data_IF_913016317902
#
_entry.id   IF_913016317902
#
_cell.length_a   1.000
_cell.length_b   1.000
_cell.length_c   1.000
_cell.angle_alpha   90.00
_cell.angle_beta   90.00
_cell.angle_gamma   90.00
#
_symmetry.space_group_name_H-M   'P 1'
#
loop_
_entity.id
_entity.type
_entity.pdbx_description
1 polymer ?
#
# COMPACT_ATOMS: atom_id res chain seq x y z
N UNK A 1 -8.76 -2.64 20.70
CA UNK A 1 -7.01 -2.37 21.09
C UNK A 1 -7.00 -3.37 22.62
N UNK A 2 -5.90 -3.59 23.07
CA UNK A 2 -5.58 -4.14 24.53
C UNK A 2 -5.70 -3.12 25.72
N UNK A 3 -7.21 -2.85 26.01
CA UNK A 3 -7.48 -2.14 26.94
C UNK A 3 -6.75 -1.87 27.98
N UNK A 4 -6.17 -0.05 27.74
CA UNK A 4 -5.18 0.66 28.79
C UNK A 4 -5.94 1.45 29.76
N UNK A 5 -5.56 1.62 31.06
CA UNK A 5 -5.85 2.56 31.35
C UNK A 5 -5.19 3.67 31.54
N UNK A 6 -5.98 5.45 31.63
CA UNK A 6 -5.49 6.22 31.45
C UNK A 6 -3.80 6.82 31.66
N UNK A 7 -3.87 6.18 33.04
CA UNK A 7 -2.61 6.94 33.83
C UNK A 7 -1.16 5.39 32.77
N UNK A 8 -1.32 4.32 32.12
CA UNK A 8 -0.19 3.71 31.71
C UNK A 8 -0.42 4.36 30.35
N UNK A 9 -1.16 5.12 29.49
CA UNK A 9 -0.93 5.75 28.35
C UNK A 9 -0.37 6.49 28.56
N UNK A 10 -0.36 7.74 29.67
CA UNK A 10 0.80 8.76 30.13
C UNK A 10 2.09 8.56 30.26
N UNK A 11 2.28 7.33 31.27
CA UNK A 11 3.78 6.44 31.40
C UNK A 11 4.12 6.63 30.20
N UNK A 12 3.69 5.14 29.53
CA UNK A 12 4.50 4.60 28.66
C UNK A 12 4.58 6.32 27.37
N UNK A 13 3.90 7.12 27.13
CA UNK A 13 4.30 8.23 26.32
C UNK A 13 5.08 9.52 26.80
N UNK A 14 5.20 9.41 28.12
CA UNK A 14 5.97 10.46 29.22
C UNK A 14 4.96 11.30 29.00
N UNK A 15 3.59 11.03 29.09
CA UNK A 15 2.70 12.44 28.71
C UNK A 15 1.84 12.54 30.85
N UNK A 16 1.72 13.59 30.41
CA UNK A 16 0.91 14.63 31.79
C UNK A 16 -0.71 14.64 31.62
N UNK A 17 -1.87 13.76 32.47
CA UNK A 17 -3.23 13.91 32.46
C UNK A 17 -3.36 15.68 32.49
N UNK A 18 -4.30 15.48 31.71
CA UNK A 18 -4.81 16.91 32.08
C UNK A 18 -6.88 16.94 31.51
N UNK A 19 -7.35 17.88 31.81
CA UNK A 19 -8.83 18.07 31.57
C UNK A 19 -9.48 17.64 32.18
N UNK A 20 -9.55 17.27 33.26
CA UNK A 20 -10.63 15.98 34.10
C UNK A 20 -10.13 14.85 33.85
N UNK A 21 -9.12 14.07 33.00
CA UNK A 21 -8.78 12.62 32.70
C UNK A 21 -8.69 12.07 33.79
N UNK A 22 -9.85 11.44 34.30
CA UNK A 22 -9.54 10.02 35.59
C UNK A 22 -8.49 8.98 35.10
N UNK A 23 -6.88 8.92 35.81
CA UNK A 23 -6.39 7.99 35.50
C UNK A 23 -6.79 6.82 35.35
N UNK A 24 -7.63 6.23 36.00
CA UNK A 24 -7.96 4.88 35.88
C UNK A 24 -9.27 4.76 35.11
N UNK A 25 -9.73 5.79 33.94
CA UNK A 25 -10.41 5.67 32.94
C UNK A 25 -9.84 4.53 32.06
N UNK A 26 -10.66 3.60 31.37
CA UNK A 26 -9.98 2.58 30.11
C UNK A 26 -10.30 2.66 28.89
N UNK A 27 -8.85 2.92 28.09
CA UNK A 27 -9.18 3.68 26.47
C UNK A 27 -9.22 1.83 25.94
N UNK A 28 -10.00 1.23 25.72
CA UNK A 28 -10.66 0.14 25.34
C UNK A 28 -11.05 0.12 23.68
N UNK A 29 -11.51 0.76 23.28
CA UNK A 29 -11.81 1.31 21.55
C UNK A 29 -10.78 1.32 20.92
N UNK A 30 -11.31 1.93 19.53
CA UNK A 30 -10.08 2.04 18.53
C UNK A 30 -9.68 3.39 18.41
N UNK A 31 -8.11 3.14 18.90
CA UNK A 31 -7.20 4.50 18.29
C UNK A 31 -7.50 5.42 17.24
N UNK A 32 -7.82 6.29 17.21
CA UNK A 32 -8.33 7.32 15.72
C UNK A 32 -7.83 8.72 15.85
N UNK A 33 -7.68 8.93 14.36
CA UNK A 33 -7.07 10.38 14.33
C UNK A 33 -8.21 11.02 13.53
N UNK A 34 -9.28 10.72 13.08
CA UNK A 34 -10.34 11.60 12.62
C UNK A 34 -11.32 11.34 14.23
N UNK A 35 -11.86 12.62 14.09
CA UNK A 35 -13.05 13.00 15.93
C UNK A 35 -14.16 12.18 15.04
N UNK A 36 -14.51 11.80 13.43
CA UNK A 36 -16.02 11.51 13.46
C UNK A 36 -15.55 10.02 13.77
N UNK A 37 -14.31 9.25 13.42
CA UNK A 37 -14.26 7.88 13.98
C UNK A 37 -14.08 7.74 14.83
N UNK A 38 -14.42 8.11 16.25
CA UNK A 38 -14.65 8.33 17.90
C UNK A 38 -15.46 7.74 17.54
N UNK A 39 -15.29 7.00 19.49
CA UNK A 39 -16.91 6.04 19.37
C UNK A 39 -16.38 5.46 21.35
N UNK A 40 -16.88 4.79 21.76
CA UNK A 40 -17.34 4.51 23.06
C UNK A 40 -15.99 3.92 23.07
N UNK A 41 -14.97 4.32 24.24
CA UNK A 41 -13.92 3.98 25.01
C UNK A 41 -12.86 4.27 23.84
N UNK A 42 -13.14 4.93 22.83
CA UNK A 42 -11.68 5.70 21.45
C UNK A 42 -10.88 6.17 22.49
N UNK A 43 -9.95 6.04 22.04
CA UNK A 43 -8.72 6.94 22.05
C UNK A 43 -8.32 7.78 21.22
N UNK A 44 -8.41 9.55 21.04
CA UNK A 44 -8.38 10.25 19.49
C UNK A 44 -7.16 10.80 20.07
N UNK A 45 -6.46 10.77 18.67
CA UNK A 45 -4.83 11.41 18.45
C UNK A 45 -5.14 12.26 17.99
N UNK A 46 -4.70 13.60 18.38
CA UNK A 46 -4.96 15.06 17.57
C UNK A 46 -3.78 15.06 17.21
N UNK A 47 -3.49 14.46 16.21
CA UNK A 47 -2.20 15.35 14.97
C UNK A 47 -2.63 16.38 14.53
N UNK A 48 -1.46 17.46 14.04
CA UNK A 48 -1.48 18.64 13.87
C UNK A 48 -1.19 18.02 11.93
N UNK A 49 -2.01 18.45 10.90
CA UNK A 49 -1.68 18.38 9.57
C UNK A 49 -1.22 19.71 8.68
N UNK A 50 -1.39 19.55 7.67
CA UNK A 50 -0.92 20.58 6.76
C UNK A 50 -2.07 21.77 6.58
N UNK A 51 -3.25 21.53 7.23
CA UNK A 51 -4.58 21.75 6.69
C UNK A 51 -5.08 21.64 8.07
N UNK A 52 -4.89 21.06 9.29
CA UNK A 52 -6.16 21.49 10.11
C UNK A 52 -5.41 20.88 10.93
N UNK A 53 -5.31 21.27 12.66
CA UNK A 53 -5.45 20.92 13.77
C UNK A 53 -6.10 19.79 14.45
N UNK A 54 -6.12 18.32 14.61
CA UNK A 54 -6.72 17.48 15.61
C UNK A 54 -6.96 18.30 16.77
N UNK A 55 -6.61 19.20 16.98
CA UNK A 55 -6.41 19.66 18.91
C UNK A 55 -7.95 20.17 18.59
N UNK A 56 -8.18 21.32 17.58
CA UNK A 56 -9.53 21.84 17.29
C UNK A 56 -10.83 20.96 17.62
N UNK A 57 -10.57 19.86 17.17
CA UNK A 57 -11.63 18.57 17.67
C UNK A 57 -12.27 17.70 19.14
N UNK A 58 -11.01 18.32 19.59
CA UNK A 58 -11.15 16.90 20.99
C UNK A 58 -12.04 17.12 21.37
N UNK A 59 -12.98 18.24 21.76
CA UNK A 59 -14.37 17.85 22.26
C UNK A 59 -15.07 17.31 21.30
N UNK A 60 -15.25 17.34 20.05
CA UNK A 60 -15.82 16.51 19.32
C UNK A 60 -15.64 14.99 19.40
N UNK A 61 -14.70 14.85 19.39
CA UNK A 61 -14.23 13.38 19.46
C UNK A 61 -14.69 12.82 20.92
N UNK A 62 -14.40 13.60 22.23
CA UNK A 62 -15.06 13.03 23.74
C UNK A 62 -16.51 12.73 23.41
N UNK A 63 -17.35 13.80 22.88
CA UNK A 63 -18.69 13.84 22.67
C UNK A 63 -19.68 12.46 21.82
N UNK A 64 -18.39 12.26 20.84
CA UNK A 64 -18.54 11.20 20.07
C UNK A 64 -18.43 9.40 20.50
N UNK A 65 -17.59 10.09 21.72
CA UNK A 65 -17.16 8.88 22.90
C UNK A 65 -15.92 8.47 23.26
N UNK A 66 -15.40 9.39 22.88
CA UNK A 66 -13.64 9.03 23.10
C UNK A 66 -13.33 9.24 24.66
N UNK A 67 -12.83 8.37 25.18
CA UNK A 67 -12.23 9.03 26.42
C UNK A 67 -11.24 9.51 26.94
N UNK A 68 -10.83 9.95 26.25
CA UNK A 68 -9.79 10.71 26.16
C UNK A 68 -9.05 11.23 24.68
N UNK A 69 -8.16 12.50 24.88
CA UNK A 69 -7.28 12.65 23.58
C UNK A 69 -6.03 13.16 24.07
N UNK A 70 -4.64 12.25 23.48
CA UNK A 70 -3.59 12.55 23.32
C UNK A 70 -3.04 13.65 22.36
N UNK A 71 -3.32 14.30 22.86
CA UNK A 71 -2.46 15.59 22.55
C UNK A 71 -1.47 16.54 22.62
N UNK A 72 -0.41 17.19 21.90
CA UNK A 72 0.79 18.37 22.44
C UNK A 72 0.69 19.50 22.58
N UNK A 73 -1.13 19.95 23.07
CA UNK A 73 -0.99 21.28 23.42
C UNK A 73 -1.98 20.97 24.72
N UNK A 74 -2.44 21.82 26.02
CA UNK A 74 -3.76 21.69 26.34
C UNK A 74 -5.03 22.03 25.52
N UNK A 75 -6.46 21.45 25.86
CA UNK A 75 -7.43 21.03 25.32
C UNK A 75 -8.34 21.53 26.15
N UNK A 76 -10.01 21.39 25.35
CA UNK A 76 -10.84 21.92 26.67
C UNK A 76 -11.66 20.21 26.60
N UNK A 77 -11.22 18.91 26.81
CA UNK A 77 -11.52 17.45 27.03
C UNK A 77 -10.05 16.90 27.62
N UNK A 78 -10.57 15.52 28.81
CA UNK A 78 -9.81 14.32 29.28
C UNK A 78 -8.39 14.46 28.59
N UNK A 79 -7.98 14.60 28.77
CA UNK A 79 -6.12 14.58 27.81
C UNK A 79 -5.11 13.79 28.94
N UNK A 80 -4.13 13.26 27.56
CA UNK A 80 -2.79 13.08 27.77
C UNK A 80 -2.35 13.72 26.81
N UNK A 81 -1.45 14.80 27.68
CA UNK A 81 -0.43 15.79 27.03
C UNK A 81 0.85 15.79 26.97
N UNK A 82 1.15 15.72 25.36
CA UNK A 82 3.08 15.21 25.00
C UNK A 82 3.41 15.78 24.45
N UNK A 83 4.85 16.03 24.48
CA UNK A 83 5.72 17.12 23.59
C UNK A 83 5.46 16.99 21.96
N UNK A 84 5.13 15.72 21.63
CA UNK A 84 4.88 15.51 20.05
C UNK A 84 3.83 13.91 19.92
N UNK A 85 2.46 14.28 19.43
CA UNK A 85 1.66 13.01 19.37
C UNK A 85 1.93 11.67 18.43
N UNK A 86 2.95 12.33 17.34
CA UNK A 86 2.98 11.23 16.34
C UNK A 86 4.44 10.34 16.83
N UNK A 87 5.22 10.57 17.86
CA UNK A 87 6.11 10.10 18.32
C UNK A 87 5.26 9.39 19.47
N UNK A 88 4.46 9.97 20.46
CA UNK A 88 3.83 9.26 21.48
C UNK A 88 2.86 8.33 20.88
N UNK A 89 2.66 8.75 19.59
CA UNK A 89 1.68 7.55 19.36
C UNK A 89 2.20 6.21 18.74
N UNK A 90 3.87 6.32 18.38
CA UNK A 90 4.24 5.48 17.79
C UNK A 90 5.11 4.80 19.49
N UNK A 91 5.19 5.20 20.37
CA UNK A 91 5.35 4.77 21.93
C UNK A 91 4.47 3.37 21.97
N UNK A 92 3.42 4.29 22.11
CA UNK A 92 2.06 3.29 22.68
C UNK A 92 1.79 2.22 21.87
N UNK A 93 2.06 2.27 20.62
CA UNK A 93 2.19 1.13 19.78
C UNK A 93 3.06 0.09 19.84
N UNK A 94 4.50 0.44 20.29
CA UNK A 94 5.56 -0.05 20.27
C UNK A 94 4.90 -0.94 21.85
N UNK A 95 4.37 -0.02 22.92
CA UNK A 95 4.20 -0.87 24.02
C UNK A 95 2.87 -2.11 24.19
N UNK A 96 2.19 -1.59 23.20
CA UNK A 96 0.71 -2.73 23.12
C UNK A 96 1.37 -3.54 22.11
N UNK A 97 2.76 -3.64 21.29
CA UNK A 97 3.02 -4.49 20.43
C UNK A 97 3.77 -5.56 21.39
N UNK A 98 4.12 -5.09 22.59
CA UNK A 98 5.24 -5.71 23.17
C UNK A 98 4.44 -6.64 24.14
N UNK A 99 3.03 -6.74 24.27
CA UNK A 99 2.29 -7.19 24.82
C UNK A 99 2.18 -8.39 24.18
N UNK A 100 1.75 -8.36 22.80
CA UNK A 100 1.63 -9.27 21.67
C UNK A 100 2.28 -10.38 21.40
N UNK A 101 2.52 -11.19 23.03
CA UNK A 101 3.82 -12.36 23.12
C UNK A 101 3.13 -13.30 22.03
N UNK A 102 2.20 -14.07 21.46
CA UNK A 102 1.56 -15.02 20.67
C UNK A 102 1.29 -14.51 19.26
N UNK A 103 1.63 -13.23 18.95
CA UNK A 103 1.27 -12.88 17.44
C UNK A 103 2.87 -12.82 16.67
N UNK A 104 2.42 -13.14 15.19
CA UNK A 104 3.23 -13.39 14.44
C UNK A 104 3.70 -11.69 13.66
N UNK A 105 4.22 -11.01 13.61
CA UNK A 105 4.00 -10.04 12.76
C UNK A 105 5.12 -9.97 11.89
N UNK A 106 4.45 -9.54 10.51
CA UNK A 106 5.08 -10.00 9.27
C UNK A 106 5.05 -8.18 8.13
N UNK A 107 6.15 -7.51 8.34
CA UNK A 107 6.76 -6.39 7.81
C UNK A 107 6.99 -6.64 6.20
N UNK A 108 6.33 -5.60 5.04
CA UNK A 108 6.23 -5.75 3.75
C UNK A 108 6.85 -4.32 3.36
N UNK A 109 8.41 -4.57 2.61
CA UNK A 109 8.49 -3.07 1.88
C UNK A 109 8.78 -3.40 0.16
N UNK A 110 9.08 -2.85 -0.30
CA UNK A 110 9.09 -2.59 -1.43
C UNK A 110 8.77 -1.60 -2.73
N UNK A 111 9.33 -0.85 -4.01
CA UNK A 111 9.02 0.21 -4.16
C UNK A 111 7.38 0.46 -4.72
N UNK A 112 6.93 -1.35 -5.35
CA UNK A 112 5.75 -1.27 -5.74
C UNK A 112 4.98 -2.47 -5.21
N UNK A 113 3.76 -2.83 -5.09
CA UNK A 113 3.04 -4.09 -4.65
C UNK A 113 3.03 -4.50 -3.23
N UNK A 114 3.49 -3.88 -2.43
CA UNK A 114 3.29 -3.56 -0.62
C UNK A 114 1.65 -4.11 -0.53
N UNK A 115 0.91 -3.20 -0.81
CA UNK A 115 -0.27 -3.06 -0.33
C UNK A 115 -0.87 -4.23 -1.00
N UNK A 116 -0.85 -4.84 -2.51
CA UNK A 116 -1.21 -6.16 -2.62
C UNK A 116 -1.01 -7.18 -2.31
N UNK A 117 0.12 -7.24 -1.93
CA UNK A 117 0.89 -8.26 -1.35
C UNK A 117 0.70 -8.42 0.12
N UNK A 118 0.37 -7.17 1.13
CA UNK A 118 -0.37 -7.21 2.17
C UNK A 118 -1.65 -7.81 2.27
N UNK A 119 -3.11 -7.37 1.08
CA UNK A 119 -4.25 -8.08 1.01
C UNK A 119 -3.67 -9.36 1.12
N UNK A 120 -2.97 -9.88 0.17
CA UNK A 120 -2.83 -11.21 -0.03
C UNK A 120 -2.86 -12.07 0.71
N UNK A 121 -1.45 -11.79 1.37
CA UNK A 121 -1.13 -12.49 2.87
C UNK A 121 -2.21 -12.24 3.87
N UNK A 122 -2.75 -11.23 4.32
CA UNK A 122 -3.93 -10.76 5.17
C UNK A 122 -5.64 -12.20 5.17
N UNK A 123 -5.40 -12.46 4.04
CA UNK A 123 -6.09 -13.59 3.55
C UNK A 123 -5.47 -14.90 3.58
N UNK A 124 -4.68 -15.40 3.49
CA UNK A 124 -3.62 -16.19 3.29
C UNK A 124 -3.59 -16.72 5.21
N UNK A 125 -3.14 -15.95 6.03
CA UNK A 125 -3.23 -15.50 7.42
C UNK A 125 -4.50 -15.77 7.93
N UNK A 126 -5.54 -15.05 7.94
CA UNK A 126 -6.73 -15.01 8.12
C UNK A 126 -7.36 -16.30 8.28
N UNK A 127 -7.03 -17.28 7.64
CA UNK A 127 -7.64 -19.10 6.84
C UNK A 127 -7.01 -19.65 8.34
N UNK A 128 -5.84 -19.37 8.99
CA UNK A 128 -5.17 -19.94 10.12
C UNK A 128 -5.10 -19.38 11.28
N UNK A 129 -5.59 -18.07 11.69
CA UNK A 129 -5.63 -17.38 12.87
C UNK A 129 -6.50 -16.03 13.03
N UNK A 130 -6.57 -15.50 13.80
CA UNK A 130 -7.49 -13.99 13.63
C UNK A 130 -5.77 -13.25 13.38
N UNK A 131 -6.00 -12.22 12.40
CA UNK A 131 -5.41 -10.99 11.47
C UNK A 131 -5.51 -9.76 11.42
N UNK A 132 -4.88 -9.10 12.25
CA UNK A 132 -4.81 -7.57 12.10
C UNK A 132 -4.02 -7.37 10.98
N UNK A 133 -4.36 -6.69 9.40
CA UNK A 133 -4.02 -5.98 8.78
C UNK A 133 -5.03 -4.69 8.03
N UNK A 134 -4.39 -3.50 7.64
CA UNK A 134 -5.34 -2.60 7.41
C UNK A 134 -5.83 -2.88 5.55
N UNK A 135 -6.67 -2.12 5.60
CA UNK A 135 -7.21 -1.69 4.18
C UNK A 135 -6.78 -0.67 3.75
N UNK A 136 -6.13 -0.55 2.65
CA UNK A 136 -5.54 0.50 2.13
C UNK A 136 -4.27 -0.37 2.59
N UNK A 137 -3.25 1.70 2.53
CA UNK A 137 -2.43 1.58 2.84
C UNK A 137 -2.11 2.50 3.74
N UNK A 138 -1.64 2.02 4.61
CA UNK A 138 -1.19 2.88 6.74
C UNK A 138 0.30 2.34 6.85
N UNK A 139 1.22 3.08 6.12
CA UNK A 139 2.41 2.67 6.51
C UNK A 139 3.59 3.31 6.75
N UNK A 140 3.25 4.47 7.12
CA UNK A 140 4.09 5.84 7.00
C UNK A 140 3.80 6.22 8.81
N UNK A 141 4.61 7.17 9.51
CA UNK A 141 4.98 7.05 10.82
C UNK A 141 3.63 7.30 11.98
N UNK A 142 2.89 7.77 11.03
CA UNK A 142 1.07 7.81 11.63
C UNK A 142 0.32 6.06 11.59
N UNK A 143 -0.01 5.73 10.78
CA UNK A 143 -1.05 4.69 9.60
C UNK A 143 -0.27 3.50 10.12
N UNK A 144 0.77 3.18 10.56
CA UNK A 144 1.62 1.72 11.03
C UNK A 144 1.49 1.53 12.72
N UNK A 145 1.59 2.55 13.34
CA UNK A 145 1.03 2.55 14.77
C UNK A 145 -0.63 2.38 14.88
N UNK A 146 -1.16 3.27 14.09
CA UNK A 146 -2.95 3.03 14.08
C UNK A 146 -2.86 1.83 13.52
N UNK A 147 -2.04 1.08 13.05
CA UNK A 147 -2.78 -0.35 12.77
C UNK A 147 -2.56 -1.48 13.82
N UNK A 148 -1.01 -1.33 13.86
CA UNK A 148 -0.71 -2.10 15.83
C UNK A 148 -1.66 -1.79 16.58
N UNK A 149 -1.97 -0.66 16.72
CA UNK A 149 -3.26 -0.79 17.87
C UNK A 149 -4.55 -1.11 17.67
N UNK A 150 -4.95 -1.97 16.83
CA UNK A 150 -6.17 -2.70 16.05
C UNK A 150 -5.76 -3.98 16.89
N UNK A 151 -4.69 -4.29 17.27
CA UNK A 151 -4.47 -5.47 17.65
C UNK A 151 -5.08 -6.14 19.22
N UNK A 152 -4.98 -7.25 19.31
CA UNK A 152 -5.40 -7.51 20.87
C UNK A 152 -4.56 -8.37 20.90
N UNK A 153 -5.09 -9.49 22.54
CA UNK A 153 -5.00 -10.76 22.88
C UNK A 153 -4.90 -11.78 22.07
N UNK A 154 -6.08 -11.78 21.18
CA UNK A 154 -6.32 -12.68 20.32
C UNK A 154 -5.58 -12.98 18.90
N UNK A 155 -5.38 -11.70 18.63
CA UNK A 155 -4.39 -11.19 17.43
C UNK A 155 -3.24 -12.63 17.15
N UNK A 156 -3.43 -13.47 16.08
CA UNK A 156 -2.37 -14.55 15.90
C UNK A 156 -1.25 -13.85 14.94
N UNK A 157 -1.90 -12.84 13.63
CA UNK A 157 -1.12 -12.35 12.69
C UNK A 157 -1.17 -10.87 12.53
N UNK A 158 -0.19 -10.18 12.44
CA UNK A 158 -0.22 -8.82 12.03
C UNK A 158 0.79 -8.25 10.87
N UNK A 159 -0.12 -8.11 10.26
CA UNK A 159 0.28 -7.96 8.63
C UNK A 159 0.69 -6.56 8.07
N UNK A 160 1.90 -5.97 8.24
CA UNK A 160 2.28 -4.71 8.21
C UNK A 160 3.28 -4.30 7.05
N UNK A 161 2.59 -3.23 6.48
CA UNK A 161 3.69 -2.16 5.42
C UNK A 161 4.44 -1.28 5.79
N UNK A 162 5.61 -1.29 5.47
CA UNK A 162 6.71 -0.28 5.48
C UNK A 162 7.12 0.76 4.57
N UNK A 163 6.10 1.86 4.74
CA UNK A 163 7.44 2.75 3.59
C UNK A 163 8.20 3.30 3.95
N UNK A 164 9.43 3.96 3.34
CA UNK A 164 10.61 4.75 3.67
C UNK A 164 10.15 6.20 2.25
N UNK A 165 10.61 7.16 2.96
CA UNK A 165 11.01 8.74 2.05
C UNK A 165 12.59 8.73 2.32
N UNK A 166 13.41 7.94 3.30
CA UNK A 166 14.76 8.45 3.96
C UNK A 166 15.01 7.07 4.27
N UNK A 167 16.57 7.14 4.04
CA UNK A 167 16.82 5.91 5.17
C UNK A 167 17.03 6.27 6.54
N UNK A 168 16.28 5.06 7.39
CA UNK A 168 16.53 5.25 8.90
C UNK A 168 14.70 5.10 9.04
N UNK A 169 13.61 5.26 8.25
CA UNK A 169 12.56 5.08 8.21
C UNK A 169 12.02 3.72 8.22
N UNK A 170 12.26 3.15 7.63
CA UNK A 170 12.05 1.24 7.55
C UNK A 170 12.68 0.98 8.90
N UNK A 171 13.54 0.93 9.71
CA UNK A 171 14.38 0.56 10.75
C UNK A 171 13.37 1.02 12.07
N UNK A 172 13.07 3.12 11.50
CA UNK A 172 11.93 2.89 12.56
C UNK A 172 10.33 2.82 12.51
N UNK A 173 10.17 2.02 11.64
CA UNK A 173 9.01 1.71 11.76
C UNK A 173 9.00 -0.09 12.40
N UNK A 174 9.86 -0.74 12.13
CA UNK A 174 10.24 -1.92 12.41
C UNK A 174 10.52 -2.17 13.94
N UNK A 175 11.08 -0.83 14.72
CA UNK A 175 11.02 -0.52 16.40
C UNK A 175 10.12 -0.74 16.64
N UNK A 176 8.54 -0.12 15.83
CA UNK A 176 7.28 0.44 16.88
C UNK A 176 6.58 -1.07 16.55
N UNK A 177 6.98 -1.94 15.35
CA UNK A 177 6.37 -2.95 15.21
C UNK A 177 7.52 -4.32 15.02
N UNK A 178 8.00 -4.45 15.96
CA UNK A 178 9.38 -5.94 15.41
C UNK A 178 8.67 -7.09 14.54
N UNK A 179 9.26 -7.27 13.15
CA UNK A 179 8.47 -7.96 12.61
C UNK A 179 9.52 -9.65 12.75
N UNK A 180 8.96 -10.85 12.52
CA UNK A 180 9.95 -11.79 12.95
C UNK A 180 9.45 -12.28 11.10
N UNK A 181 9.10 -11.95 10.20
CA UNK A 181 9.01 -12.05 8.90
C UNK A 181 9.26 -10.51 8.27
N UNK A 182 10.04 -10.63 7.35
CA UNK A 182 10.50 -9.35 6.67
C UNK A 182 10.43 -9.97 4.86
N UNK A 183 9.35 -8.92 4.37
CA UNK A 183 9.09 -9.22 3.05
C UNK A 183 9.88 -7.90 2.15
N UNK A 184 10.70 -8.71 1.51
CA UNK A 184 11.27 -7.58 0.32
C UNK A 184 10.99 -7.52 -1.33
N UNK A 185 9.95 -6.48 -1.99
CA UNK A 185 9.73 -7.22 -2.67
C UNK A 185 10.31 -6.07 -3.80
N UNK A 186 11.07 -5.59 -3.94
CA UNK A 186 11.79 -5.16 -5.67
C UNK A 186 12.00 -3.40 -5.17
N UNK A 187 13.42 -3.54 -5.99
CA UNK A 187 13.99 -1.88 -6.04
C UNK A 187 13.86 -1.55 -6.80
N UNK A 188 12.35 -1.14 -7.27
CA UNK A 188 12.17 -0.04 -8.63
C UNK A 188 12.74 1.44 -8.02
N UNK A 189 11.70 2.49 -9.41
CA UNK A 189 12.18 3.45 -9.10
C UNK A 189 11.47 4.74 -8.58
N UNK A 190 10.39 4.05 -7.53
CA UNK A 190 9.47 4.95 -6.53
C UNK A 190 10.27 5.90 -5.69
N UNK A 191 10.32 7.27 -5.25
CA UNK A 191 10.78 8.11 -4.95
C UNK A 191 12.43 8.41 -4.88
N UNK A 192 12.93 8.29 -6.63
CA UNK A 192 13.95 8.04 -6.48
C UNK A 192 14.55 9.63 -6.54
N UNK A 193 13.81 10.88 -6.55
CA UNK A 193 14.51 11.87 -6.57
C UNK A 193 14.60 12.32 -4.70
N UNK A 194 13.85 11.71 -4.21
CA UNK A 194 14.12 11.95 -2.33
C UNK A 194 15.41 11.03 -2.03
N UNK A 195 15.36 9.75 -2.35
CA UNK A 195 16.68 8.84 -2.08
C UNK A 195 17.69 8.97 -2.83
N UNK A 196 18.08 9.62 -3.91
CA UNK A 196 19.05 10.48 -4.57
C UNK A 196 19.40 9.49 -5.25
N UNK A 197 18.92 7.76 -5.89
CA UNK A 197 19.16 6.76 -7.17
C UNK A 197 18.61 5.92 -6.09
N UNK A 198 18.85 4.03 -6.90
CA UNK A 198 18.44 3.16 -7.02
C UNK A 198 19.35 2.27 -5.56
N UNK A 199 20.49 2.75 -5.33
CA UNK A 199 21.90 2.10 -4.71
C UNK A 199 21.25 2.71 -2.80
N UNK A 200 20.59 3.83 -2.70
CA UNK A 200 19.84 4.30 -1.53
C UNK A 200 18.79 3.57 -1.15
N UNK A 201 18.02 3.72 -2.42
CA UNK A 201 16.42 2.92 -2.56
C UNK A 201 16.98 0.95 -1.71
N UNK A 202 17.86 1.16 -1.92
CA UNK A 202 18.15 -0.81 -1.77
C UNK A 202 18.56 -0.79 -0.53
N UNK A 203 19.49 0.06 -0.22
CA UNK A 203 20.34 0.59 1.26
C UNK A 203 18.99 0.63 2.78
N UNK A 204 18.05 1.69 1.77
CA UNK A 204 16.80 1.60 2.64
C UNK A 204 15.92 0.94 3.19
N UNK A 205 15.55 -0.05 1.72
CA UNK A 205 14.41 -0.99 1.93
C UNK A 205 15.10 -2.21 2.77
N UNK A 206 16.87 -2.48 2.72
CA UNK A 206 17.27 -3.49 3.28
C UNK A 206 17.31 -3.17 4.97
N UNK A 207 17.09 -2.12 5.28
CA UNK A 207 16.76 -1.96 7.16
C UNK A 207 16.12 -3.13 7.20
N UNK A 208 14.82 -3.46 6.75
CA UNK A 208 13.74 -4.50 7.18
C UNK A 208 14.37 -5.35 7.27
N UNK A 209 15.17 -6.29 6.25
CA UNK A 209 15.74 -7.66 6.80
C UNK A 209 17.16 -7.55 8.11
N UNK A 210 17.43 -6.68 7.89
CA UNK A 210 18.73 -5.72 9.00
C UNK A 210 17.79 -5.61 11.15
N UNK A 211 17.13 -5.31 10.50
CA UNK A 211 16.40 -5.51 11.98
C UNK A 211 15.33 -6.68 12.27
N UNK A 212 15.33 -7.83 11.39
CA UNK A 212 14.99 -9.27 11.99
C UNK A 212 15.86 -9.67 12.70
N UNK A 213 15.33 -10.37 13.99
CA UNK A 213 15.97 -10.98 14.89
C UNK A 213 16.85 -12.20 13.83
N UNK A 214 17.38 -13.12 14.61
CA UNK A 214 18.51 -14.35 14.07
C UNK A 214 17.68 -15.34 14.01
N UNK A 215 16.74 -15.58 14.82
CA UNK A 215 15.48 -16.78 14.54
C UNK A 215 14.39 -16.25 13.37
N UNK A 216 14.50 -15.26 13.02
CA UNK A 216 14.03 -14.57 12.03
C UNK A 216 14.06 -14.95 10.50
N UNK A 217 12.88 -14.54 9.86
CA UNK A 217 12.57 -14.99 8.15
C UNK A 217 12.84 -13.45 7.23
N UNK A 218 13.83 -13.78 6.15
CA UNK A 218 13.69 -13.12 5.10
C UNK A 218 13.18 -12.97 4.08
N UNK A 219 12.22 -12.56 3.33
CA UNK A 219 11.34 -13.33 1.86
C UNK A 219 11.84 -12.69 1.19
N UNK A 220 12.88 -13.10 0.38
CA UNK A 220 13.77 -11.85 -0.51
C UNK A 220 13.35 -11.98 -2.42
N UNK A 221 13.38 -11.23 -2.89
CA UNK A 221 12.97 -10.98 -4.27
C UNK A 221 13.78 -11.81 -5.03
N UNK A 222 13.98 -13.00 -6.23
CA UNK A 222 14.98 -13.66 -6.48
C UNK A 222 15.10 -12.92 -7.84
N UNK A 223 14.21 -12.31 -8.43
CA UNK A 223 14.40 -11.91 -10.16
C UNK A 223 14.98 -10.63 -9.66
N UNK A 224 14.88 -9.56 -8.18
CA UNK A 224 15.57 -8.36 -8.29
C UNK A 224 17.02 -8.36 -7.67
N UNK A 225 18.30 -8.00 -8.15
CA UNK A 225 19.45 -8.10 -7.74
C UNK A 225 19.50 -7.21 -6.70
N UNK A 226 19.01 -6.32 -6.77
CA UNK A 226 19.64 -5.49 -5.67
C UNK A 226 18.80 -5.98 -4.23
N UNK A 227 17.61 -6.54 -4.25
CA UNK A 227 17.20 -7.36 -3.51
C UNK A 227 16.95 -8.95 -2.79
N UNK A 228 17.98 -9.56 -3.84
CA UNK A 228 18.63 -11.04 -3.14
C UNK A 228 20.17 -10.52 -2.66
N UNK A 229 20.53 -9.45 -3.28
CA UNK A 229 21.90 -9.04 -2.56
C UNK A 229 21.92 -8.64 -0.88
N UNK A 230 20.51 -8.52 -0.66
CA UNK A 230 20.08 -8.14 1.21
C UNK A 230 19.83 -9.63 1.56
N UNK A 231 20.02 -10.50 0.92
CA UNK A 231 20.48 -11.95 1.97
C UNK A 231 21.98 -12.13 2.74
N UNK A 232 23.10 -11.40 1.98
CA UNK A 232 24.04 -10.83 2.82
C UNK A 232 24.23 -9.75 4.05
N UNK A 233 22.85 -8.94 4.13
CA UNK A 233 22.50 -8.17 5.23
C UNK A 233 21.92 -8.37 6.66
N UNK A 234 21.69 -10.02 6.54
CA UNK A 234 20.82 -10.43 7.85
C UNK A 234 21.50 -11.66 8.29
N UNK A 235 21.43 -12.13 9.61
CA UNK A 235 21.33 -13.20 9.99
C UNK A 235 20.29 -14.19 10.29
N UNK A 236 18.95 -13.19 9.78
CA UNK A 236 17.42 -14.30 9.72
C UNK A 236 18.13 -15.24 8.64
N UNK A 237 17.36 -16.39 8.73
CA UNK A 237 16.81 -17.34 7.82
C UNK A 237 16.18 -16.53 6.31
N UNK A 238 16.83 -16.82 5.33
CA UNK A 238 16.85 -16.67 3.89
C UNK A 238 15.93 -17.39 3.35
N UNK A 239 14.61 -16.84 2.46
CA UNK A 239 13.63 -18.07 1.78
C UNK A 239 13.56 -16.84 0.46
N UNK A 240 13.84 -17.60 -0.97
CA UNK A 240 13.74 -16.36 -2.01
C UNK A 240 12.55 -17.50 -2.57
N UNK A 241 11.86 -15.79 -3.48
CA UNK A 241 11.09 -16.15 -4.16
C UNK A 241 10.75 -15.81 -5.61
N UNK A 242 9.99 -16.14 -6.20
CA UNK A 242 10.12 -15.41 -7.94
C UNK A 242 9.81 -16.45 -9.21
N UNK A 243 10.33 -15.93 -9.83
CA UNK A 243 10.25 -16.98 -11.42
C UNK A 243 11.23 -17.67 -11.40
N UNK A 244 12.52 -17.47 -11.04
CA UNK A 244 13.61 -18.13 -11.43
C UNK A 244 14.38 -19.25 -10.34
N UNK A 245 15.03 -20.43 -11.09
CA UNK A 245 14.69 -21.68 -10.79
C UNK A 245 15.21 -22.21 -9.77
N UNK A 246 16.11 -20.98 -9.05
CA UNK A 246 16.57 -21.28 -7.59
C UNK A 246 15.67 -20.76 -6.59
N UNK A 247 14.52 -20.17 -6.90
CA UNK A 247 13.47 -19.74 -5.56
C UNK A 247 13.24 -20.63 -5.23
N UNK A 248 12.92 -20.57 -4.26
CA UNK A 248 12.74 -21.74 -3.39
C UNK A 248 10.56 -21.71 -3.04
N UNK A 249 10.01 -20.61 -3.40
CA UNK A 249 8.65 -20.63 -3.91
C UNK A 249 8.94 -19.62 -5.04
N UNK A 250 8.08 -20.41 -5.84
CA UNK A 250 8.22 -19.83 -7.21
C UNK A 250 6.70 -20.27 -8.13
N UNK A 251 6.50 -19.42 -9.54
CA UNK A 251 5.60 -19.71 -10.59
C UNK A 251 6.33 -20.66 -11.43
N UNK A 252 5.67 -21.38 -11.70
CA UNK A 252 6.37 -22.39 -13.36
C UNK A 252 4.83 -22.21 -13.97
N UNK A 253 4.62 -22.50 -15.47
CA UNK A 253 3.96 -22.12 -16.62
C UNK A 253 3.02 -21.11 -16.73
N UNK A 254 3.22 -19.98 -16.32
CA UNK A 254 2.78 -19.16 -16.16
C UNK A 254 2.27 -18.60 -17.57
N UNK A 255 1.04 -18.28 -17.39
CA UNK A 255 0.07 -18.30 -18.39
C UNK A 255 -0.67 -16.59 -18.31
N UNK A 256 -1.35 -16.12 -19.20
CA UNK A 256 -2.20 -14.48 -18.54
C UNK A 256 -3.14 -14.26 -19.61
N UNK A 257 -4.16 -14.96 -19.58
CA UNK A 257 -5.66 -15.04 -20.15
C UNK A 257 -6.50 -13.72 -19.76
N UNK A 258 -6.99 -13.03 -20.44
CA UNK A 258 -8.03 -11.83 -19.86
C UNK A 258 -7.36 -10.83 -18.96
N UNK A 259 -6.42 -11.12 -19.15
CA UNK A 259 -5.63 -10.19 -18.33
C UNK A 259 -5.09 -10.25 -16.44
N UNK A 260 -5.24 -11.80 -16.14
CA UNK A 260 -5.95 -12.48 -15.05
C UNK A 260 -4.06 -13.90 -15.58
N UNK A 261 -3.47 -14.11 -14.76
CA UNK A 261 -2.77 -15.23 -14.67
C UNK A 261 -3.02 -16.43 -14.06
N UNK A 262 -2.40 -17.66 -14.38
CA UNK A 262 -2.37 -18.45 -13.92
C UNK A 262 -1.38 -19.35 -14.18
N UNK A 263 -0.66 -19.99 -12.56
CA UNK A 263 0.53 -21.14 -12.71
C UNK A 263 0.88 -21.74 -11.90
N UNK A 264 1.13 -22.92 -12.12
CA UNK A 264 1.59 -23.79 -10.87
C UNK A 264 2.67 -23.39 -9.92
N UNK A 265 1.86 -23.34 -8.67
CA UNK A 265 2.92 -22.64 -7.45
C UNK A 265 3.52 -23.57 -7.18
N UNK A 266 5.21 -23.24 -6.91
CA UNK A 266 5.67 -24.83 -6.21
C UNK A 266 6.37 -23.85 -5.16
N UNK A 267 6.29 -25.17 -3.97
CA UNK A 267 6.89 -24.95 -2.45
C UNK A 267 8.28 -26.14 -2.26
N UNK A 268 9.09 -26.11 -1.26
CA UNK A 268 9.45 -26.74 -0.88
C UNK A 268 8.83 -28.63 -0.27
N UNK A 269 7.30 -27.70 0.17
CA UNK A 269 6.48 -29.15 0.81
C UNK A 269 5.34 -29.31 -0.54
N UNK A 270 5.64 -28.96 -1.87
CA UNK A 270 4.66 -29.30 -2.92
C UNK A 270 4.26 -28.11 -3.61
N UNK A 271 3.46 -28.54 -4.30
CA UNK A 271 3.02 -27.90 -5.65
C UNK A 271 1.30 -28.01 -6.24
N UNK A 272 1.02 -26.96 -6.06
CA UNK A 272 -0.75 -26.68 -6.58
C UNK A 272 -0.90 -25.94 -7.35
N UNK A 273 -1.91 -25.77 -8.27
CA UNK A 273 -2.47 -24.57 -9.49
C UNK A 273 -3.12 -23.46 -8.79
N UNK A 274 -2.72 -22.17 -9.01
CA UNK A 274 -2.79 -21.04 -9.05
C UNK A 274 -4.02 -20.40 -10.51
N UNK A 275 -5.19 -19.90 -10.12
CA UNK A 275 -5.93 -19.31 -11.04
C UNK A 275 -6.33 -17.64 -10.13
N UNK A 276 -5.43 -16.51 -10.87
CA UNK A 276 -5.61 -15.16 -10.24
C UNK A 276 -6.52 -14.72 -10.40
N UNK A 277 -7.70 -14.14 -9.52
CA UNK A 277 -8.50 -12.97 -10.08
C UNK A 277 -8.34 -11.81 -10.31
N UNK A 278 -7.03 -11.30 -9.68
CA UNK A 278 -6.52 -10.01 -9.62
C UNK A 278 -5.67 -10.11 -10.95
N UNK A 279 -5.84 -8.75 -11.54
CA UNK A 279 -5.43 -8.19 -12.93
C UNK A 279 -3.99 -8.01 -13.03
N UNK A 280 -3.47 -8.03 -14.05
CA UNK A 280 -2.26 -7.76 -14.20
C UNK A 280 -0.89 -9.25 -14.05
N UNK A 281 -0.02 -9.15 -15.00
CA UNK A 281 1.21 -10.13 -14.80
C UNK A 281 2.14 -10.00 -13.51
N UNK A 282 2.12 -8.74 -12.74
CA UNK A 282 2.59 -8.19 -11.86
C UNK A 282 1.99 -8.83 -10.14
N UNK A 283 0.72 -8.95 -10.46
CA UNK A 283 0.11 -9.85 -9.57
C UNK A 283 0.91 -11.40 -9.38
N UNK A 284 1.15 -11.50 -10.08
CA UNK A 284 1.96 -13.24 -9.80
C UNK A 284 3.13 -12.80 -8.65
N UNK A 285 3.76 -11.72 -8.62
CA UNK A 285 5.61 -11.87 -8.23
C UNK A 285 4.74 -11.30 -6.53
N UNK A 286 3.37 -10.04 -6.56
CA UNK A 286 2.91 -9.99 -5.38
C UNK A 286 2.37 -11.92 -4.26
N UNK A 287 1.63 -12.10 -5.63
CA UNK A 287 1.21 -13.68 -4.65
C UNK A 287 2.26 -14.90 -4.76
N UNK A 288 3.30 -14.44 -4.90
CA UNK A 288 4.49 -15.48 -4.55
C UNK A 288 5.43 -14.71 -3.31
N UNK A 289 5.00 -13.53 -3.63
CA UNK A 289 5.52 -13.30 -2.47
C UNK A 289 4.91 -12.98 -0.82
N UNK A 290 3.56 -13.00 -0.99
CA UNK A 290 2.12 -13.63 -0.09
C UNK A 290 2.20 -15.21 0.29
N UNK A 291 2.75 -15.86 -0.69
CA UNK A 291 3.19 -17.34 -0.74
C UNK A 291 4.59 -17.83 -0.15
N UNK A 292 5.15 -17.60 -0.28
CA UNK A 292 6.75 -17.27 0.45
C UNK A 292 6.52 -16.92 1.78
N UNK A 293 5.95 -16.00 2.49
CA UNK A 293 5.55 -15.52 3.85
C UNK A 293 4.30 -16.91 4.16
N UNK A 294 3.28 -16.94 3.55
CA UNK A 294 2.74 -17.68 4.01
C UNK A 294 3.03 -19.66 4.48
N UNK A 295 3.57 -19.65 3.59
CA UNK A 295 4.76 -21.40 3.46
C UNK A 295 5.43 -20.94 4.87
N UNK A 296 6.41 -19.87 5.04
CA UNK A 296 7.17 -19.52 6.42
C UNK A 296 6.46 -19.62 7.45
N UNK A 297 5.08 -19.54 7.44
CA UNK A 297 4.02 -19.84 8.66
C UNK A 297 3.45 -21.09 8.14
N UNK A 298 4.13 -21.85 7.95
CA UNK A 298 3.59 -23.18 7.40
C UNK A 298 2.00 -23.19 6.89
N UNK A 299 1.86 -22.62 6.71
CA UNK A 299 0.27 -22.47 5.59
C UNK A 299 0.69 -23.78 4.43
N UNK A 300 -0.19 -25.03 4.42
CA UNK A 300 0.21 -25.72 3.17
C UNK A 300 0.39 -24.95 1.79
N UNK A 301 0.65 -25.80 0.87
CA UNK A 301 0.53 -25.25 -0.55
C UNK A 301 -0.34 -24.88 -0.82
N UNK A 302 -1.25 -26.21 -1.12
CA UNK A 302 -2.67 -26.31 -1.27
C UNK A 302 -3.51 -25.29 -0.80
N UNK A 303 -3.58 -24.91 0.77
CA UNK A 303 -4.27 -23.99 1.24
C UNK A 303 -3.80 -22.47 0.35
N UNK A 304 -2.67 -22.48 0.22
CA UNK A 304 -1.94 -20.88 0.03
C UNK A 304 -2.39 -20.82 -1.36
N UNK A 305 -2.54 -22.31 -2.39
CA UNK A 305 -2.91 -21.78 -3.58
C UNK A 305 -4.55 -21.68 -4.09
N UNK A 306 -5.47 -22.19 -2.80
CA UNK A 306 -6.68 -21.88 -2.79
C UNK A 306 -7.33 -20.48 -2.01
N UNK A 307 -6.52 -19.82 -1.29
CA UNK A 307 -6.46 -18.66 -1.47
C UNK A 307 -6.49 -17.65 -2.16
N UNK A 308 -4.93 -17.74 -2.95
CA UNK A 308 -4.83 -16.62 -3.77
C UNK A 308 -5.27 -16.98 -5.00
N UNK A 309 -6.44 -17.99 -5.05
CA UNK A 309 -7.22 -17.87 -6.50
C UNK A 309 -8.31 -17.87 -6.58
N UNK A 310 -8.62 -17.23 -5.15
CA UNK A 310 -10.50 -17.12 -4.57
C UNK A 310 -9.57 -14.93 -4.25
N UNK A 311 -8.61 -14.89 -4.01
CA UNK A 311 -8.37 -13.67 -3.85
C UNK A 311 -8.85 -12.82 -5.09
N UNK A 312 -9.57 -11.38 -4.05
CA UNK A 312 -10.34 -10.12 -5.11
C UNK A 312 -9.36 -8.59 -4.36
N UNK A 313 -9.59 -7.70 -5.25
CA UNK A 313 -9.19 -6.82 -4.62
C UNK A 313 -9.71 -5.98 -3.46
N UNK A 314 -8.99 -6.04 -2.45
CA UNK A 314 -9.41 -5.69 -1.38
C UNK A 314 -8.94 -3.85 -1.00
N UNK A 315 -7.90 -3.30 -1.24
CA UNK A 315 -7.66 -2.07 -1.68
C UNK A 315 -8.04 -1.85 -2.25
N UNK A 316 -8.38 0.11 -2.48
CA UNK A 316 -9.11 0.55 -3.71
C UNK A 316 -7.98 1.24 -4.49
N UNK A 317 -8.15 1.72 -5.69
CA UNK A 317 -7.81 2.08 -6.54
C UNK A 317 -6.00 1.61 -7.21
N UNK A 318 -6.55 -0.05 -7.20
CA UNK A 318 -4.70 -0.37 -7.57
C UNK A 318 -5.46 -1.81 -8.90
N UNK A 319 -5.13 -1.47 -10.30
CA UNK A 319 -5.98 -2.23 -11.12
C UNK A 319 -7.74 -2.95 -10.59
N UNK A 320 -8.44 -2.09 -10.23
CA UNK A 320 -9.52 -2.01 -9.80
C UNK A 320 -10.28 -2.12 -11.19
N UNK A 321 -11.17 -3.22 -11.98
CA UNK A 321 -11.58 -3.07 -12.99
C UNK A 321 -13.40 -3.55 -12.44
N UNK A 322 -14.34 -2.26 -13.25
CA UNK A 322 -15.21 -2.01 -12.86
C UNK A 322 -16.16 -2.45 -14.30
N UNK A 323 -16.90 -3.44 -14.81
CA UNK A 323 -17.43 -2.97 -16.24
C UNK A 323 -18.85 -2.46 -15.74
N UNK A 324 -18.99 -1.35 -16.89
CA UNK A 324 -20.30 -0.62 -16.60
C UNK A 324 -21.56 -1.15 -17.48
N UNK A 325 -23.06 -0.56 -17.20
CA UNK A 325 -24.05 -1.70 -17.67
C UNK A 325 -24.12 -0.59 -19.26
N UNK A 326 -23.02 -0.09 -19.90
CA UNK A 326 -23.29 0.36 -21.24
C UNK A 326 -22.23 -0.22 -21.96
N UNK A 327 -21.25 -1.55 -21.38
CA UNK A 327 -20.27 -2.58 -21.89
C UNK A 327 -18.80 -1.54 -21.42
N UNK A 328 -18.99 -0.72 -21.01
CA UNK A 328 -17.42 0.23 -20.71
C UNK A 328 -16.51 -0.55 -20.09
N UNK A 329 -15.33 -0.69 -19.73
CA UNK A 329 -14.65 -1.12 -18.86
C UNK A 329 -13.58 0.04 -18.02
N UNK A 330 -13.76 0.15 -17.06
CA UNK A 330 -12.82 1.01 -15.88
C UNK A 330 -12.02 0.32 -15.24
N UNK A 331 -10.61 0.59 -15.64
CA UNK A 331 -9.59 0.09 -14.90
C UNK A 331 -9.10 1.15 -13.95
N UNK A 332 -9.28 1.51 -12.34
CA UNK A 332 -8.70 2.38 -11.48
C UNK A 332 -8.11 1.58 -11.17
N UNK A 333 -6.62 2.35 -11.26
CA UNK A 333 -5.12 2.11 -10.73
C UNK A 333 -4.46 3.74 -10.45
N UNK A 334 -5.56 4.40 -9.77
CA UNK A 334 -5.04 5.66 -9.36
C UNK A 334 -4.93 6.03 -8.42
N UNK A 335 -4.31 4.92 -6.97
CA UNK A 335 -3.84 5.13 -5.92
C UNK A 335 -2.64 5.76 -5.90
N UNK A 336 -1.44 5.61 -6.68
CA UNK A 336 0.04 5.83 -6.97
C UNK A 336 0.61 5.93 -8.70
N UNK A 337 1.35 6.31 -8.75
CA UNK A 337 2.14 6.18 -10.27
C UNK A 337 3.64 6.17 -9.67
N UNK A 338 4.55 5.20 -10.24
CA UNK A 338 5.94 5.20 -10.60
C UNK A 338 6.39 4.46 -11.94
N UNK A 339 7.46 4.93 -12.51
CA UNK A 339 7.79 4.34 -14.25
C UNK A 339 7.50 2.78 -14.47
N UNK A 340 8.19 2.48 -13.44
CA UNK A 340 7.72 1.19 -13.29
C UNK A 340 5.83 0.41 -13.47
N UNK A 341 5.35 1.03 -12.46
CA UNK A 341 3.73 1.01 -12.50
C UNK A 341 3.07 1.18 -13.05
N UNK A 342 3.73 2.33 -13.89
CA UNK A 342 2.79 2.74 -15.43
C UNK A 342 3.33 1.78 -16.40
N UNK A 343 4.25 1.08 -16.48
CA UNK A 343 4.47 0.01 -17.58
C UNK A 343 3.71 -1.18 -17.25
N UNK A 344 3.74 -1.59 -15.95
CA UNK A 344 2.89 -2.95 -15.55
C UNK A 344 1.38 -2.40 -16.15
N UNK A 345 0.96 -1.37 -15.40
CA UNK A 345 -0.59 -0.62 -15.91
C UNK A 345 -0.90 -1.44 -17.50
N UNK A 346 -0.19 -0.58 -18.26
CA UNK A 346 -0.14 -0.26 -19.70
C UNK A 346 -0.35 -1.31 -20.40
N UNK A 347 1.11 -2.57 -19.84
CA UNK A 347 0.84 -4.30 -20.30
C UNK A 347 -0.55 -5.17 -19.73
N UNK A 348 -0.98 -4.65 -18.56
CA UNK A 348 -1.85 -5.29 -17.96
C UNK A 348 -3.13 -4.61 -18.83
N UNK A 349 -3.60 -3.61 -19.11
CA UNK A 349 -4.50 -2.67 -20.19
C UNK A 349 -4.56 -3.07 -21.71
N UNK A 350 -3.01 -3.52 -21.77
CA UNK A 350 -2.95 -4.54 -22.96
C UNK A 350 -3.73 -5.82 -22.99
N UNK A 351 -3.18 -6.48 -22.07
CA UNK A 351 -4.01 -7.72 -22.01
C UNK A 351 -5.27 -8.09 -21.76
N UNK A 352 -5.63 -7.02 -20.65
CA UNK A 352 -7.27 -6.79 -20.40
C UNK A 352 -8.20 -6.49 -21.67
N UNK A 353 -7.89 -5.80 -22.53
CA UNK A 353 -8.82 -5.35 -23.63
C UNK A 353 -8.72 -6.46 -24.80
N UNK A 354 -7.86 -7.62 -24.67
CA UNK A 354 -8.09 -8.09 -25.65
C UNK A 354 -8.17 -7.92 -27.33
N UNK A 355 -8.01 -7.07 -27.76
CA UNK A 355 -7.67 -6.18 -28.79
C UNK A 355 -9.28 -5.09 -29.27
N UNK A 356 -10.00 -4.91 -28.03
CA UNK A 356 -11.09 -4.00 -27.59
C UNK A 356 -10.29 -2.30 -27.71
N UNK A 357 -11.12 -1.44 -27.94
CA UNK A 357 -10.18 -0.06 -28.44
C UNK A 357 -10.24 0.33 -26.76
N UNK A 358 -8.94 0.52 -26.28
CA UNK A 358 -8.38 1.59 -25.52
C UNK A 358 -8.18 2.78 -25.23
N UNK A 359 -8.69 3.37 -24.17
CA UNK A 359 -7.95 4.96 -23.56
C UNK A 359 -7.46 5.18 -22.15
N UNK A 360 -6.73 5.93 -22.02
CA UNK A 360 -6.38 6.21 -20.97
C UNK A 360 -6.23 7.54 -20.43
N UNK A 361 -6.30 8.04 -19.22
CA UNK A 361 -5.88 9.21 -18.49
C UNK A 361 -5.43 9.18 -17.45
N UNK A 362 -3.67 9.99 -17.81
CA UNK A 362 -2.94 9.63 -16.88
C UNK A 362 -2.57 10.91 -16.21
N UNK A 363 -1.69 11.22 -15.57
CA UNK A 363 -0.61 12.28 -14.80
C UNK A 363 0.25 12.22 -15.21
N UNK A 364 1.34 13.70 -15.22
CA UNK A 364 2.73 13.37 -14.70
C UNK A 364 3.16 12.71 -13.28
N UNK A 365 3.89 12.16 -13.51
CA UNK A 365 5.03 11.55 -12.59
C UNK A 365 5.49 12.65 -11.23
N UNK A 366 5.71 12.33 -9.94
CA UNK A 366 6.22 13.38 -8.85
C UNK A 366 7.01 12.47 -8.18
N UNK A 367 8.14 13.66 -7.77
CA UNK A 367 8.98 12.93 -6.71
C UNK A 367 10.05 12.22 -7.15
N UNK A 368 10.33 12.45 -8.18
CA UNK A 368 11.42 12.05 -9.60
C UNK A 368 12.72 12.74 -9.44
N UNK A 369 13.05 14.26 -9.16
CA UNK A 369 14.54 14.93 -9.13
C UNK A 369 14.45 15.56 -10.16
N UNK A 370 16.02 15.48 -10.03
CA UNK A 370 16.37 16.01 -11.79
C UNK A 370 15.95 15.20 -13.09
N UNK A 371 15.62 13.83 -12.85
CA UNK A 371 15.33 12.92 -13.69
C UNK A 371 13.81 13.14 -14.10
N UNK A 372 12.85 13.97 -13.88
CA UNK A 372 11.46 14.18 -13.59
C UNK A 372 11.03 14.60 -15.31
N UNK A 373 11.67 15.13 -15.82
CA UNK A 373 11.48 16.03 -17.81
C UNK A 373 11.85 14.64 -17.98
N UNK A 374 12.98 14.05 -18.30
CA UNK A 374 13.10 12.68 -18.83
C UNK A 374 12.61 11.41 -18.45
N UNK A 375 11.86 11.22 -17.29
CA UNK A 375 10.97 10.11 -17.06
C UNK A 375 9.94 10.41 -17.39
N UNK A 376 9.07 12.11 -17.34
CA UNK A 376 7.81 11.82 -17.58
C UNK A 376 7.40 11.99 -19.47
N UNK A 377 8.92 12.35 -20.23
CA UNK A 377 9.06 11.92 -21.58
C UNK A 377 8.63 11.10 -21.52
N UNK A 378 9.46 9.84 -21.03
CA UNK A 378 9.41 8.04 -21.06
C UNK A 378 7.77 7.77 -20.81
N UNK A 379 7.40 8.30 -20.16
CA UNK A 379 5.78 7.94 -20.01
C UNK A 379 5.42 8.34 -20.67
N UNK A 380 5.21 9.48 -21.48
CA UNK A 380 4.29 9.96 -22.70
C UNK A 380 4.81 8.86 -23.82
N UNK A 381 6.24 8.70 -23.93
CA UNK A 381 6.54 8.08 -25.17
C UNK A 381 6.15 6.44 -25.01
N UNK A 382 5.44 6.21 -23.80
CA UNK A 382 5.25 4.65 -23.54
C UNK A 382 4.07 4.83 -23.91
N UNK A 383 3.07 6.08 -23.26
CA UNK A 383 1.55 6.18 -23.26
C UNK A 383 1.08 6.25 -25.13
N UNK A 384 1.87 6.95 -26.18
CA UNK A 384 1.48 7.47 -26.81
C UNK A 384 1.73 6.03 -28.07
N UNK A 385 2.71 5.53 -27.52
CA UNK A 385 3.05 3.97 -28.47
C UNK A 385 2.26 2.57 -27.67
N UNK A 386 1.52 2.84 -26.53
CA UNK A 386 0.81 1.83 -26.68
C UNK A 386 -0.36 1.40 -27.28
N UNK A 387 -0.58 2.24 -28.48
CA UNK A 387 -2.15 1.91 -29.16
C UNK A 387 -3.33 2.16 -28.36
N UNK A 388 -3.31 3.37 -27.93
CA UNK A 388 -4.59 3.68 -27.58
C UNK A 388 -5.27 4.71 -28.56
N UNK A 389 -6.99 5.01 -28.52
CA UNK A 389 -7.59 5.28 -29.22
C UNK A 389 -6.99 6.89 -28.74
N UNK A 390 -7.36 7.28 -27.35
CA UNK A 390 -6.73 8.50 -26.96
C UNK A 390 -6.54 8.78 -25.52
N UNK A 391 -5.76 9.66 -25.39
CA UNK A 391 -5.21 9.66 -23.82
C UNK A 391 -4.78 11.50 -23.82
N UNK A 392 -5.41 11.36 -22.44
CA UNK A 392 -6.06 12.48 -21.57
C UNK A 392 -4.88 12.68 -20.52
N UNK A 393 -3.87 13.36 -20.15
CA UNK A 393 -3.01 13.80 -19.56
C UNK A 393 -3.77 15.37 -18.84
N UNK A 394 -3.77 14.28 -17.35
CA UNK A 394 -4.51 15.61 -16.18
C UNK A 394 -3.17 16.64 -15.53
N UNK A 395 -3.52 18.05 -15.46
CA UNK A 395 -2.90 18.69 -14.69
C UNK A 395 -2.03 19.04 -14.99
N UNK A 396 -1.27 20.27 -13.77
CA UNK A 396 0.32 20.70 -14.20
C UNK A 396 2.02 19.48 -14.36
N UNK A 397 2.54 20.18 -15.17
CA UNK A 397 3.73 19.65 -15.41
C UNK A 397 3.64 18.51 -16.38
N UNK A 398 2.39 18.57 -17.34
CA UNK A 398 2.23 17.38 -18.10
C UNK A 398 3.26 17.94 -19.70
N UNK A 399 3.47 18.92 -19.28
CA UNK A 399 4.76 19.31 -21.02
C UNK A 399 5.32 17.96 -21.70
N UNK A 400 6.14 17.49 -20.51
CA UNK A 400 7.59 16.41 -20.63
C UNK A 400 6.51 15.10 -21.34
N UNK A 401 5.26 15.28 -20.54
CA UNK A 401 4.56 14.06 -20.49
C UNK A 401 3.60 13.76 -22.42
N UNK A 402 3.13 15.31 -22.33
CA UNK A 402 2.56 15.37 -24.02
C UNK A 402 4.21 15.55 -24.73
N UNK A 403 5.14 15.83 -24.71
CA UNK A 403 6.04 15.94 -25.87
C UNK A 403 6.52 14.22 -26.48
N UNK A 404 6.72 13.57 -24.75
CA UNK A 404 7.16 12.27 -25.37
C UNK A 404 5.91 11.06 -25.72
N UNK A 405 4.93 11.67 -25.66
CA UNK A 405 3.55 11.11 -26.44
C UNK A 405 3.18 11.30 -27.44
N UNK A 406 3.16 12.75 -28.32
CA UNK A 406 3.71 13.14 -29.43
C UNK A 406 5.07 12.93 -30.13
N UNK A 407 5.71 12.76 -29.50
CA UNK A 407 7.39 11.93 -30.30
C UNK A 407 6.68 10.36 -30.38
N UNK A 408 5.95 9.79 -29.85
CA UNK A 408 5.82 8.14 -29.95
C UNK A 408 5.37 8.14 -31.38
N UNK A 409 4.83 9.30 -32.14
CA UNK A 409 3.94 9.54 -33.40
C UNK A 409 3.36 8.53 -34.13
N UNK A 410 2.16 7.79 -32.96
CA UNK A 410 0.87 6.58 -32.90
C UNK A 410 -0.23 7.64 -33.66
N UNK A 411 -1.38 7.19 -33.68
CA UNK A 411 -2.75 7.46 -34.00
C UNK A 411 -3.60 7.70 -33.02
N UNK A 412 -2.87 7.79 -31.90
CA UNK A 412 -3.05 8.33 -30.32
C UNK A 412 -3.61 9.73 -30.20
N UNK A 413 -4.66 10.19 -29.87
CA UNK A 413 -5.50 11.67 -29.93
C UNK A 413 -5.07 12.14 -28.10
N UNK A 414 -4.55 13.02 -28.16
CA UNK A 414 -3.66 13.30 -27.11
C UNK A 414 -4.57 15.05 -26.80
N UNK A 415 -4.91 14.78 -25.18
CA UNK A 415 -5.42 15.81 -25.39
C UNK A 415 -4.99 16.23 -23.45
N UNK A 416 -4.75 17.59 -23.11
CA UNK A 416 -4.49 18.06 -21.76
C UNK A 416 -5.31 18.96 -20.99
N UNK A 417 -5.75 18.48 -19.86
CA UNK A 417 -6.79 18.53 -18.85
C UNK A 417 -6.03 19.37 -17.93
N UNK A 418 -6.82 20.48 -16.81
CA UNK A 418 -6.51 20.82 -15.67
C UNK A 418 -6.48 20.44 -14.78
N UNK A 419 -7.62 19.09 -14.84
CA UNK A 419 -8.45 18.86 -13.57
C UNK A 419 -8.87 17.33 -13.72
N UNK A 420 -9.36 16.87 -12.55
CA UNK A 420 -10.54 15.94 -12.65
C UNK A 420 -11.83 16.01 -13.61
N UNK A 421 -12.12 17.44 -12.98
CA UNK A 421 -13.66 17.60 -14.07
C UNK A 421 -13.35 17.87 -15.63
N UNK A 422 -12.31 18.41 -15.52
CA UNK A 422 -12.02 18.17 -17.48
C UNK A 422 -11.71 17.42 -17.63
N UNK A 423 -10.86 16.09 -17.38
CA UNK A 423 -10.54 14.45 -17.76
C UNK A 423 -12.03 13.75 -17.73
N UNK A 424 -12.60 14.18 -16.81
CA UNK A 424 -14.43 13.05 -16.90
C UNK A 424 -15.01 13.51 -18.66
N UNK A 425 -15.19 14.99 -18.91
CA UNK A 425 -15.77 15.34 -19.61
C UNK A 425 -15.52 15.20 -20.57
N UNK A 426 -14.01 15.70 -20.95
CA UNK A 426 -12.94 14.83 -22.16
C UNK A 426 -13.24 13.68 -22.59
N UNK A 427 -13.15 12.63 -21.41
CA UNK A 427 -13.08 11.24 -21.66
C UNK A 427 -14.28 10.13 -21.74
N UNK A 428 -15.52 11.00 -21.09
CA UNK A 428 -17.02 10.73 -21.18
C UNK A 428 -17.25 11.17 -22.77
N UNK A 429 -16.76 12.07 -23.51
CA UNK A 429 -17.44 12.01 -24.75
C UNK A 429 -17.06 11.26 -25.64
N UNK A 430 -16.17 10.35 -25.23
CA UNK A 430 -14.77 9.74 -26.19
C UNK A 430 -15.22 7.98 -25.75
N UNK A 431 -15.90 7.60 -25.11
CA UNK A 431 -16.28 6.27 -24.67
C UNK A 431 -17.42 5.96 -25.20
N UNK A 432 -17.41 4.61 -26.10
CA UNK A 432 -18.26 4.22 -26.59
C UNK A 432 -18.60 2.60 -25.27
N UNK A 433 -19.58 1.42 -25.74
CA UNK A 433 -19.47 0.33 -25.53
C UNK A 433 -18.34 -0.28 -26.29
N UNK A 434 -17.53 -1.07 -24.92
CA UNK A 434 -16.87 -2.10 -25.38
C UNK A 434 -15.45 -1.92 -25.49
N UNK A 435 -15.32 -0.47 -25.03
CA UNK A 435 -14.28 0.40 -24.10
C UNK A 435 -13.67 0.09 -23.69
N UNK A 436 -12.37 0.11 -23.42
CA UNK A 436 -11.46 -0.04 -21.91
C UNK A 436 -10.39 0.95 -21.37
N UNK A 437 -11.07 1.74 -20.41
CA UNK A 437 -10.19 2.97 -19.76
C UNK A 437 -9.24 2.73 -18.68
N UNK A 438 -7.72 2.80 -18.97
CA UNK A 438 -7.29 3.43 -17.74
C UNK A 438 -6.73 4.17 -17.09
N UNK A 439 -7.18 4.27 -15.98
CA UNK A 439 -7.37 5.68 -14.92
C UNK A 439 -5.98 5.58 -14.03
N UNK A 440 -4.75 6.53 -14.29
CA UNK A 440 -3.82 6.45 -13.14
C UNK A 440 -2.82 7.31 -12.84
N UNK A 441 -2.40 7.71 -11.73
CA UNK A 441 -1.45 8.55 -11.76
C UNK A 441 -1.08 8.84 -10.19
N UNK A 442 -0.56 9.75 -9.57
CA UNK A 442 0.19 9.95 -8.70
C UNK A 442 -1.22 10.24 -7.89
N UNK A 443 -0.61 10.02 -6.43
CA UNK A 443 -1.96 10.20 -5.21
C UNK A 443 -2.68 11.65 -5.31
N UNK A 444 -1.18 12.61 -5.28
CA UNK A 444 -1.86 14.01 -5.60
C UNK A 444 -2.39 14.29 -6.62
N UNK A 445 -2.97 13.83 -7.29
CA UNK A 445 -3.35 13.82 -8.72
C UNK A 445 -4.74 13.45 -8.46
N UNK A 446 -5.26 12.91 -7.41
CA UNK A 446 -6.55 12.39 -7.38
C UNK A 446 -7.58 11.89 -8.45
N UNK A 447 -6.94 10.89 -8.60
CA UNK A 447 -7.51 10.62 -10.14
C UNK A 447 -8.70 9.61 -10.38
N UNK A 448 -8.80 9.17 -8.95
CA UNK A 448 -9.36 8.14 -8.36
C UNK A 448 -11.08 9.34 -8.66
N UNK A 449 -10.92 10.50 -8.75
CA UNK A 449 -12.18 11.40 -8.79
C UNK A 449 -12.91 11.13 -10.33
N UNK A 450 -11.82 10.81 -11.42
CA UNK A 450 -12.17 10.73 -12.47
C UNK A 450 -12.81 9.09 -13.07
N UNK A 451 -12.70 8.20 -12.13
CA UNK A 451 -13.37 6.63 -11.84
C UNK A 451 -14.57 7.16 -11.18
N UNK A 452 -14.69 7.40 -10.00
CA UNK A 452 -15.77 7.87 -9.53
C UNK A 452 -16.78 8.68 -10.55
N UNK A 453 -16.71 9.19 -11.24
CA UNK A 453 -17.80 10.27 -11.56
C UNK A 453 -18.13 9.81 -12.58
N UNK A 454 -17.00 8.75 -13.50
CA UNK A 454 -17.59 7.62 -14.77
C UNK A 454 -18.30 6.77 -14.28
N UNK A 455 -18.26 6.49 -12.84
CA UNK A 455 -18.86 5.06 -12.06
C UNK A 455 -20.25 5.44 -11.71
N UNK A 456 -20.30 6.98 -11.79
CA UNK A 456 -21.88 7.21 -10.73
C UNK A 456 -21.80 7.05 -9.02
N UNK A 457 -20.47 7.00 -8.63
CA UNK A 457 -20.18 6.77 -7.28
C UNK A 457 -19.69 7.78 -6.44
N UNK A 458 -20.39 7.74 -6.02
CA UNK A 458 -19.88 9.12 -4.76
C UNK A 458 -18.47 9.24 -4.41
N UNK A 459 -17.43 10.13 -4.41
CA UNK A 459 -16.27 10.04 -4.33
C UNK A 459 -15.68 10.10 -2.73
N UNK A 460 -15.62 9.00 -2.01
CA UNK A 460 -15.28 9.20 -0.35
C UNK A 460 -14.13 8.83 -0.37
#
# INVERSE_FOLDING_TARGET
MIPLPLARIAEVTSGALAGMADPRAIAGGPVVIDSREAGPGSLFVAIKGERSDGHDFATAAVETGAVAVLASRPVDAPAVIVPDTTRALAELAAAVHAELTSATTVGITGSAGKTSTKDLLAGLTARVGPTVAPVNSFNNEIGHPLTVLKADASTRFLVLELSARDIGHIAHLARVAPPRIGVVLNVGTAHLGVFGGRDAIAKAKGELVETLPAHGIAVLNADDPHVRAMAGRTDARVTLFGRSADAAVRAEDVTVEDGRASFTLRTPSGAAEVRLRLYGEHAVDNALAAAAAGYELGIPVAVIADELSRAEPRSHWRMEVTERADGVTVVNDAYNANPDSMRAAFQAHTALAGGRRRLAVVAALRELGDESDRLNEELGRLAGGAGLSALVVVGPGAGPVLAGAHAAGGATEIVHVDDAAGAIAEIGGRLASGDVLLIKGPRAMRLERVAAGLLGGAST
#
